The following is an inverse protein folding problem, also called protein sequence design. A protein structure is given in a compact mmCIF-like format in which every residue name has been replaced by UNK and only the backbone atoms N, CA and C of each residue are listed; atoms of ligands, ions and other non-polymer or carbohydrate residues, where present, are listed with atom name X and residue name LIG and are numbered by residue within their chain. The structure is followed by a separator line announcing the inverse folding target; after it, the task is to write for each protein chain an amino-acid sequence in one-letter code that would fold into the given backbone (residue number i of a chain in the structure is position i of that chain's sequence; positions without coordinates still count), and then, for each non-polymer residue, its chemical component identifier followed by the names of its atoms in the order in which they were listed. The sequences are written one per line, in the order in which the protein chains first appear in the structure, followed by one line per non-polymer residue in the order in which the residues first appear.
data_IF_722846369081
#
_entry.id   IF_722846369081
#
_cell.length_a   1.000
_cell.length_b   1.000
_cell.length_c   1.000
_cell.angle_alpha   90.00
_cell.angle_beta   90.00
_cell.angle_gamma   90.00
#
_symmetry.space_group_name_H-M   'P 1'
#
loop_
_entity.id
_entity.type
_entity.pdbx_description
1 polymer ?
#
# COMPACT_ATOMS: atom_id res chain seq x y z
N UNK A 1 -5.96 34.42 -11.04
CA UNK A 1 -5.81 32.63 -11.04
C UNK A 1 -5.05 32.48 -9.47
N UNK A 2 -5.34 32.43 -8.39
CA UNK A 2 -4.65 31.79 -7.38
C UNK A 2 -4.18 30.80 -7.21
N UNK A 3 -3.04 30.98 -7.05
CA UNK A 3 -2.01 29.57 -6.93
C UNK A 3 -2.69 28.33 -6.34
N UNK A 4 -2.27 27.00 -7.19
CA UNK A 4 -2.87 25.75 -6.63
C UNK A 4 -1.92 25.11 -5.73
N UNK A 5 -1.78 25.80 -3.77
CA UNK A 5 -0.90 25.74 -3.18
C UNK A 5 -0.79 23.75 -3.02
N UNK A 6 0.58 23.95 -2.99
CA UNK A 6 1.09 22.65 -2.53
C UNK A 6 0.34 22.51 -1.31
N UNK A 7 -1.16 21.32 -1.46
CA UNK A 7 -1.31 20.56 -0.64
C UNK A 7 -0.29 19.72 0.12
N UNK A 8 -0.32 19.84 1.53
CA UNK A 8 1.27 19.05 1.87
C UNK A 8 1.01 17.39 2.00
N UNK A 9 1.79 16.64 1.05
CA UNK A 9 1.65 15.45 1.32
C UNK A 9 1.07 15.18 2.49
N UNK A 10 -0.33 14.69 2.50
CA UNK A 10 -1.07 14.61 4.19
C UNK A 10 -0.69 12.91 4.40
N UNK A 11 0.13 12.84 4.96
CA UNK A 11 0.24 11.27 6.04
C UNK A 11 -0.78 11.16 6.98
N UNK A 12 -1.70 11.01 7.04
CA UNK A 12 -2.64 10.31 7.97
C UNK A 12 -2.46 8.88 8.43
N UNK A 13 -2.86 8.38 9.97
CA UNK A 13 -2.83 7.29 10.63
C UNK A 13 -4.29 7.40 11.41
N UNK A 14 -5.31 6.18 10.78
CA UNK A 14 -5.94 5.56 11.87
C UNK A 14 -6.13 4.35 12.12
N UNK A 15 -6.89 4.37 12.77
CA UNK A 15 -7.30 2.61 13.46
C UNK A 15 -8.79 1.86 12.67
N UNK A 16 -8.35 1.09 12.77
CA UNK A 16 -9.70 0.28 11.84
C UNK A 16 -10.43 -0.88 12.41
N UNK A 17 -11.39 -0.78 13.07
CA UNK A 17 -12.03 -2.41 13.93
C UNK A 17 -11.63 -2.05 16.01
N UNK A 18 -12.68 -2.54 16.29
CA UNK A 18 -12.19 -2.57 17.74
C UNK A 18 -11.48 -3.07 18.06
N UNK A 19 -10.68 -2.16 19.35
CA UNK A 19 -9.49 -2.64 20.18
C UNK A 19 -8.06 -2.75 19.62
N UNK A 20 -8.08 -1.91 18.57
CA UNK A 20 -6.80 -1.25 18.31
C UNK A 20 -5.97 -0.53 19.01
N UNK A 21 -4.69 -0.70 19.47
CA UNK A 21 -4.48 0.23 20.77
C UNK A 21 -3.92 1.39 19.96
N UNK A 22 -4.25 2.22 21.08
CA UNK A 22 -3.82 4.39 21.47
C UNK A 22 -2.26 3.88 20.90
N UNK A 23 -1.70 3.05 21.99
CA UNK A 23 0.14 3.42 21.93
C UNK A 23 0.29 2.70 20.43
N UNK A 24 -0.38 1.68 19.72
CA UNK A 24 0.59 1.61 18.50
C UNK A 24 0.37 2.55 17.41
N UNK A 25 -0.98 3.57 17.77
CA UNK A 25 -1.08 4.50 16.76
C UNK A 25 -0.04 5.65 16.85
N UNK A 26 0.34 5.86 18.40
CA UNK A 26 1.18 7.10 18.36
C UNK A 26 3.11 6.54 18.36
N UNK A 27 2.89 5.36 18.05
CA UNK A 27 4.35 4.73 17.90
C UNK A 27 4.48 4.95 16.05
N UNK A 28 3.36 4.84 15.54
CA UNK A 28 3.17 4.74 13.91
C UNK A 28 3.32 6.07 13.52
N UNK A 29 2.58 7.30 14.31
CA UNK A 29 2.70 8.90 14.15
C UNK A 29 4.18 9.30 14.58
N UNK A 30 4.34 8.76 15.27
CA UNK A 30 5.93 9.27 15.92
C UNK A 30 7.22 8.62 14.74
N UNK A 31 7.04 7.36 13.72
CA UNK A 31 8.16 7.30 13.24
C UNK A 31 7.92 7.28 11.96
N UNK A 32 6.80 7.24 11.38
CA UNK A 32 6.22 7.40 9.63
C UNK A 32 6.75 8.68 9.07
N UNK A 33 6.77 9.86 9.75
CA UNK A 33 7.39 11.01 9.38
C UNK A 33 8.99 10.98 8.69
N UNK A 34 9.93 10.32 9.77
CA UNK A 34 11.35 9.81 9.53
C UNK A 34 11.50 9.01 8.85
N UNK A 35 10.74 7.93 8.57
CA UNK A 35 10.67 6.63 7.65
C UNK A 35 10.11 7.35 6.31
N UNK A 36 9.39 8.39 6.01
CA UNK A 36 8.42 8.70 4.88
C UNK A 36 9.93 9.72 4.16
N UNK A 37 10.14 10.20 5.44
CA UNK A 37 11.86 11.53 4.34
C UNK A 37 12.88 10.43 4.16
N UNK A 38 13.16 9.42 4.74
CA UNK A 38 13.89 8.56 4.21
C UNK A 38 14.28 8.20 2.84
N UNK A 39 12.83 7.87 2.51
CA UNK A 39 12.03 7.04 1.02
C UNK A 39 12.19 8.33 -0.33
N UNK A 40 11.61 9.30 0.91
CA UNK A 40 11.63 10.29 -0.02
C UNK A 40 13.04 11.32 -0.72
N UNK A 41 13.94 11.20 0.37
CA UNK A 41 14.90 11.66 -0.22
C UNK A 41 16.03 11.14 -0.98
N UNK A 42 15.73 9.50 -0.86
CA UNK A 42 16.06 8.34 -1.60
C UNK A 42 16.06 8.55 -3.33
N UNK A 43 14.13 9.20 -3.46
CA UNK A 43 13.56 8.99 -4.55
C UNK A 43 13.92 10.65 -5.46
N UNK A 44 14.87 11.43 -4.30
CA UNK A 44 14.79 12.55 -5.30
C UNK A 44 13.88 13.77 -4.73
N UNK A 45 13.04 13.54 -3.99
CA UNK A 45 11.83 14.22 -3.38
C UNK A 45 10.72 14.30 -4.20
N UNK A 46 10.66 13.43 -4.71
CA UNK A 46 9.34 13.27 -5.61
C UNK A 46 8.17 13.36 -4.72
N UNK A 47 6.83 14.35 -4.68
CA UNK A 47 5.65 14.26 -3.44
C UNK A 47 5.30 12.23 -3.41
N UNK A 48 5.40 11.54 -2.80
CA UNK A 48 4.70 10.67 -2.11
C UNK A 48 3.45 11.31 -1.74
N UNK A 49 2.23 10.73 -2.36
CA UNK A 49 1.16 11.05 -2.18
C UNK A 49 0.38 11.28 -1.51
N UNK A 50 -0.72 11.25 -1.39
CA UNK A 50 -1.46 11.41 0.37
C UNK A 50 -1.65 9.72 0.94
N UNK A 51 -1.06 9.66 1.51
CA UNK A 51 -0.88 8.16 2.01
C UNK A 51 -1.54 8.25 3.27
N UNK A 52 -2.88 7.38 3.71
CA UNK A 52 -3.15 7.16 4.95
C UNK A 52 -3.03 5.23 5.24
N UNK A 53 -2.01 5.42 6.73
CA UNK A 53 -1.64 4.15 7.27
C UNK A 53 -2.95 3.89 8.36
N UNK A 54 -2.89 2.61 7.39
CA UNK A 54 -4.62 2.06 8.45
C UNK A 54 -3.40 0.91 9.73
N UNK A 55 -4.31 1.02 11.01
CA UNK A 55 -4.12 0.14 11.80
C UNK A 55 -4.81 -1.00 11.91
N UNK A 56 -5.05 -2.09 11.76
CA UNK A 56 -5.63 -3.11 11.91
C UNK A 56 -5.36 -4.45 12.37
N UNK A 57 -6.40 -5.03 12.62
CA UNK A 57 -6.14 -6.37 13.16
C UNK A 57 -5.64 -7.38 11.87
N UNK A 58 -4.80 -8.15 11.97
CA UNK A 58 -4.59 -9.30 10.91
C UNK A 58 -5.96 -9.77 9.84
N UNK A 59 -6.67 -10.07 10.57
CA UNK A 59 -8.06 -10.54 10.04
C UNK A 59 -8.97 -9.78 9.26
N UNK A 60 -8.67 -8.23 9.38
CA UNK A 60 -9.04 -7.39 8.75
C UNK A 60 -8.66 -6.84 7.08
N UNK A 61 -6.86 -7.69 7.21
CA UNK A 61 -6.16 -6.70 6.65
C UNK A 61 -6.54 -7.12 4.96
N UNK A 62 -7.06 -8.20 4.36
CA UNK A 62 -7.22 -8.59 3.02
C UNK A 62 -8.57 -8.03 2.55
N UNK A 63 -9.38 -8.56 3.83
CA UNK A 63 -11.16 -7.54 3.43
C UNK A 63 -11.01 -5.92 2.92
N UNK A 64 -10.05 -5.32 3.69
CA UNK A 64 -9.97 -3.92 3.66
C UNK A 64 -9.21 -3.38 2.15
N UNK A 65 -7.95 -4.46 1.70
CA UNK A 65 -7.20 -4.15 0.84
C UNK A 65 -8.61 -4.58 -0.48
N UNK A 66 -9.49 -5.25 -0.50
CA UNK A 66 -9.82 -6.03 -1.08
C UNK A 66 -11.17 -5.07 -1.61
N UNK A 67 -11.79 -4.15 -0.56
CA UNK A 67 -12.49 -3.16 -0.34
C UNK A 67 -11.89 -1.44 -1.12
N UNK A 68 -10.70 -1.43 -0.53
CA UNK A 68 -10.19 -0.34 -1.33
C UNK A 68 -9.62 0.02 -2.59
N UNK A 69 -9.29 -1.40 -3.24
CA UNK A 69 -8.52 -2.10 -4.21
C UNK A 69 -9.37 -1.83 -5.23
N UNK A 70 -10.30 -3.10 -5.19
CA UNK A 70 -11.95 -2.99 -5.44
C UNK A 70 -12.57 -1.71 -6.06
N UNK A 71 -12.83 -0.54 -5.25
CA UNK A 71 -13.69 0.47 -5.18
C UNK A 71 -12.43 1.57 -6.17
N UNK A 72 -11.52 1.17 -5.77
CA UNK A 72 -10.12 2.17 -6.37
C UNK A 72 -10.49 1.44 -8.44
N UNK A 73 -10.42 0.37 -8.38
CA UNK A 73 -10.66 -0.12 -9.61
C UNK A 73 -12.03 0.13 -10.28
N UNK A 74 -13.00 0.80 -9.75
CA UNK A 74 -14.58 0.79 -10.63
C UNK A 74 -15.15 -0.46 -10.57
N UNK A 75 -14.51 -1.45 -9.71
CA UNK A 75 -15.67 -2.56 -9.48
C UNK A 75 -16.70 -2.72 -8.19
N UNK A 76 -17.59 -3.31 -9.06
CA UNK A 76 -19.12 -3.28 -8.16
C UNK A 76 -18.82 -4.11 -6.63
N UNK A 77 -19.39 -3.53 -5.75
CA UNK A 77 -19.04 -3.93 -4.23
C UNK A 77 -19.41 -5.88 -3.94
N UNK A 78 -20.71 -5.96 -4.61
CA UNK A 78 -21.08 -6.94 -4.60
C UNK A 78 -19.67 -8.07 -5.56
N UNK A 79 -18.81 -7.69 -6.46
CA UNK A 79 -17.74 -8.50 -6.35
C UNK A 79 -16.46 -8.57 -5.79
N UNK A 80 -16.48 -7.69 -5.03
CA UNK A 80 -14.97 -7.77 -4.23
C UNK A 80 -15.24 -8.12 -3.29
N UNK A 81 -16.60 -8.10 -2.84
CA UNK A 81 -16.77 -8.87 -1.61
C UNK A 81 -17.00 -10.64 -1.69
N UNK A 82 -17.17 -10.96 -2.88
CA UNK A 82 -17.45 -12.26 -3.48
C UNK A 82 -15.91 -13.25 -3.68
N UNK A 83 -15.45 -12.55 -5.02
CA UNK A 83 -13.91 -13.00 -5.69
C UNK A 83 -13.37 -13.11 -4.62
N UNK A 84 -13.02 -11.88 -4.00
CA UNK A 84 -11.82 -11.22 -3.07
C UNK A 84 -10.58 -11.16 -4.00
N UNK A 85 -9.43 -10.05 -4.07
CA UNK A 85 -8.47 -10.36 -4.82
C UNK A 85 -7.76 -11.67 -3.83
N UNK A 86 -7.73 -12.18 -4.84
CA UNK A 86 -6.24 -13.20 -5.08
C UNK A 86 -4.75 -12.77 -4.37
N UNK A 87 -4.76 -13.83 -3.30
CA UNK A 87 -3.44 -13.67 -2.47
C UNK A 87 -2.39 -13.30 -3.02
N UNK A 88 -2.11 -12.84 -4.71
CA UNK A 88 -1.28 -12.88 -6.04
C UNK A 88 -0.31 -11.65 -5.45
N UNK A 89 -1.01 -10.16 -4.99
CA UNK A 89 -0.86 -8.91 -4.49
C UNK A 89 -0.23 -8.75 -3.00
N UNK A 90 -1.09 -9.42 -2.56
CA UNK A 90 -0.85 -8.98 -0.57
C UNK A 90 -0.88 -10.84 -0.11
N UNK A 91 1.01 -10.67 0.46
CA UNK A 91 1.29 -12.04 0.83
C UNK A 91 0.24 -12.29 1.76
N UNK A 92 0.42 -13.69 2.43
CA UNK A 92 -0.38 -14.31 3.24
C UNK A 92 -0.30 -13.35 4.56
N UNK A 93 -1.68 -13.16 4.97
CA UNK A 93 -1.89 -12.19 6.09
C UNK A 93 -1.45 -12.22 7.33
N UNK A 94 -1.03 -13.76 7.93
CA UNK A 94 -0.07 -13.92 9.03
C UNK A 94 1.53 -13.36 8.77
N UNK A 95 1.82 -13.52 7.63
CA UNK A 95 3.22 -12.97 7.19
C UNK A 95 3.52 -11.14 6.69
N UNK A 96 2.28 -11.10 6.07
CA UNK A 96 1.86 -9.33 5.88
C UNK A 96 2.12 -8.24 6.96
N UNK A 97 3.11 -7.81 7.63
CA UNK A 97 3.33 -6.85 8.34
C UNK A 97 2.67 -5.25 7.97
N UNK A 98 2.57 -5.18 6.69
CA UNK A 98 2.30 -4.21 5.72
C UNK A 98 1.97 -4.23 4.69
N UNK A 99 0.88 -4.04 3.96
CA UNK A 99 0.15 -4.28 2.44
C UNK A 99 0.13 -3.11 2.05
N UNK A 100 0.71 -2.04 0.96
CA UNK A 100 0.42 -0.88 0.28
C UNK A 100 -0.27 -1.45 -0.79
N UNK A 101 -1.54 -0.50 -0.66
CA UNK A 101 -3.11 -0.46 -1.78
C UNK A 101 -3.34 0.67 -2.58
N UNK A 102 -3.97 0.56 -3.88
CA UNK A 102 -4.33 1.94 -4.14
C UNK A 102 -5.86 1.89 -3.47
N UNK A 103 -6.01 3.31 -3.09
CA UNK A 103 -7.11 3.47 -2.51
C UNK A 103 -8.29 4.60 -3.41
N UNK A 104 -9.79 4.88 -3.31
CA UNK A 104 -10.31 5.58 -3.95
C UNK A 104 -9.75 6.93 -4.38
N UNK A 105 -10.21 7.68 -5.04
CA UNK A 105 -9.66 9.04 -5.41
C UNK A 105 -8.19 9.15 -5.71
N UNK A 106 -7.77 8.31 -5.89
CA UNK A 106 -5.70 8.66 -6.04
C UNK A 106 -5.47 8.37 -4.32
N UNK A 107 -5.74 7.87 -3.66
CA UNK A 107 -5.18 7.56 -2.06
C UNK A 107 -4.42 6.82 -2.23
N UNK A 108 -3.48 6.60 -1.40
CA UNK A 108 -2.28 5.31 -0.78
C UNK A 108 -2.91 4.66 0.24
N UNK A 109 -3.49 3.83 0.41
CA UNK A 109 -3.46 3.33 2.08
C UNK A 109 -2.06 1.92 2.42
N UNK A 110 -1.94 2.39 3.77
CA UNK A 110 -1.01 1.61 4.20
C UNK A 110 -1.58 0.75 4.89
N UNK A 111 -1.75 -1.12 4.95
CA UNK A 111 -2.50 -1.29 5.94
C UNK A 111 -1.28 -2.20 6.85
N UNK A 112 -1.56 -1.71 7.87
CA UNK A 112 -0.33 -2.30 9.12
C UNK A 112 -0.81 -3.16 9.94
N UNK A 113 -0.28 -4.44 10.63
CA UNK A 113 -0.80 -5.30 11.12
C UNK A 113 -0.71 -4.92 12.61
N UNK A 114 -1.45 -4.30 13.73
CA UNK A 114 -1.13 -3.98 14.70
C UNK A 114 -0.61 -4.89 15.82
N UNK A 115 -0.60 -6.52 15.63
CA UNK A 115 0.65 -7.01 16.96
C UNK A 115 1.77 -6.90 16.78
N UNK A 116 2.02 -6.50 15.02
CA UNK A 116 3.93 -6.61 14.42
C UNK A 116 4.30 -4.83 14.59
N UNK A 117 3.56 -3.78 15.27
CA UNK A 117 3.65 -2.74 15.59
C UNK A 117 4.45 -2.60 17.43
N UNK A 118 4.00 -3.52 17.64
CA UNK A 118 5.04 -4.04 19.13
C UNK A 118 6.47 -3.65 19.35
N UNK A 119 7.23 -3.95 18.27
CA UNK A 119 8.60 -3.99 17.86
C UNK A 119 9.21 -2.73 17.32
N UNK A 120 9.77 -2.03 17.54
CA UNK A 120 10.18 -0.77 17.10
C UNK A 120 10.96 -0.96 15.89
N UNK A 121 11.92 -1.77 15.92
CA UNK A 121 12.64 -2.17 14.76
C UNK A 121 11.54 -2.78 13.49
N UNK A 122 10.38 -3.83 14.00
CA UNK A 122 9.91 -4.31 12.70
C UNK A 122 8.40 -3.45 12.24
N UNK A 123 8.40 -2.31 12.85
CA UNK A 123 7.36 -1.24 13.12
C UNK A 123 8.35 -0.43 12.05
N UNK A 124 9.57 -0.24 12.24
CA UNK A 124 10.10 0.90 11.11
C UNK A 124 10.23 0.05 9.73
N UNK A 125 10.41 -1.09 9.93
CA UNK A 125 10.97 -1.84 8.42
C UNK A 125 9.67 -1.84 7.46
N UNK A 126 8.41 -2.11 8.23
CA UNK A 126 7.00 -2.14 7.51
C UNK A 126 6.74 -0.82 7.15
N UNK A 127 7.04 0.50 8.26
CA UNK A 127 7.02 1.66 7.16
C UNK A 127 7.92 1.69 5.84
N UNK A 128 8.77 1.49 5.99
CA UNK A 128 9.92 1.62 5.12
C UNK A 128 9.36 1.16 4.11
N UNK A 129 9.23 -0.75 4.01
CA UNK A 129 8.47 -0.92 2.48
C UNK A 129 7.23 -0.44 2.12
N UNK A 130 6.16 -0.30 3.14
CA UNK A 130 4.74 1.06 2.63
C UNK A 130 5.64 1.85 1.99
N UNK A 131 6.49 2.58 2.27
CA UNK A 131 6.34 3.97 2.07
C UNK A 131 7.24 3.63 0.73
N UNK A 132 7.88 2.98 0.72
CA UNK A 132 8.82 2.67 -1.04
C UNK A 132 7.65 2.01 -1.80
N UNK A 133 6.65 1.17 -1.36
CA UNK A 133 5.94 0.33 -2.54
C UNK A 133 5.13 2.09 -3.34
N UNK A 134 4.43 2.54 -2.39
CA UNK A 134 3.44 4.03 -2.39
C UNK A 134 4.87 4.54 -3.54
N UNK A 135 5.76 5.10 -3.20
CA UNK A 135 6.72 5.72 -4.46
C UNK A 135 6.76 4.85 -5.69
N UNK A 136 6.30 3.36 -5.53
CA UNK A 136 6.39 2.45 -6.67
C UNK A 136 5.18 2.76 -7.26
N UNK A 137 4.33 2.61 -6.28
CA UNK A 137 2.85 2.90 -7.23
C UNK A 137 2.50 4.11 -7.68
N UNK A 138 3.23 5.17 -7.28
CA UNK A 138 2.90 6.18 -7.93
C UNK A 138 4.02 6.59 -9.52
N UNK A 139 4.93 5.76 -9.41
CA UNK A 139 5.41 6.02 -11.00
C UNK A 139 4.67 5.83 -12.21
N UNK A 140 4.58 6.43 -13.57
CA UNK A 140 3.60 6.55 -14.52
C UNK A 140 3.55 4.97 -14.58
N UNK A 141 1.91 4.16 -15.10
CA UNK A 141 1.54 3.77 -15.61
C UNK A 141 1.81 2.10 -14.62
N UNK A 142 2.25 2.07 -13.74
CA UNK A 142 1.82 1.16 -12.50
C UNK A 142 0.63 1.37 -11.43
N UNK A 143 0.16 2.58 -11.32
CA UNK A 143 -1.06 2.84 -10.40
C UNK A 143 -2.65 2.15 -11.86
N UNK A 144 -2.26 2.63 -13.03
CA UNK A 144 -2.94 1.97 -14.05
C UNK A 144 -2.53 0.32 -14.51
N UNK A 145 -1.43 0.01 -14.04
CA UNK A 145 -1.20 -1.39 -13.98
C UNK A 145 -1.72 -2.41 -12.52
N UNK A 146 -2.23 -1.65 -11.59
CA UNK A 146 -2.23 -2.62 -10.57
C UNK A 146 -3.87 -2.26 -11.14
N UNK A 147 -4.44 -0.97 -11.49
CA UNK A 147 -5.91 -1.02 -11.58
C UNK A 147 -6.73 -2.05 -12.48
N UNK A 148 -5.65 -2.76 -13.26
CA UNK A 148 -6.20 -3.46 -14.25
C UNK A 148 -5.84 -5.08 -14.18
N UNK A 149 -5.12 -5.06 -13.32
CA UNK A 149 -4.80 -6.14 -12.80
C UNK A 149 -6.15 -6.40 -11.91
N UNK A 150 -6.25 -6.07 -10.94
CA UNK A 150 -7.13 -6.07 -10.12
C UNK A 150 -8.96 -6.23 -10.48
N UNK A 151 -8.78 -5.45 -12.05
CA UNK A 151 -10.17 -6.06 -12.63
C UNK A 151 -9.86 -6.85 -13.37
N UNK A 152 -8.84 -7.80 -13.63
CA UNK A 152 -8.39 -9.20 -14.39
C UNK A 152 -9.05 -10.00 -13.41
N UNK A 153 -8.29 -10.14 -12.20
CA UNK A 153 -8.42 -10.95 -11.16
C UNK A 153 -9.80 -11.39 -10.52
N UNK A 154 -10.55 -9.94 -10.46
CA UNK A 154 -12.22 -9.96 -10.30
C UNK A 154 -13.06 -10.16 -11.17
N UNK A 155 -12.18 -10.29 -12.34
CA UNK A 155 -13.35 -10.38 -13.80
C UNK A 155 -14.10 -10.20 -13.81
N UNK A 156 -13.99 -8.87 -13.85
CA UNK A 156 -15.07 -7.63 -14.35
C UNK A 156 -14.31 -7.11 -16.17
N UNK A 157 -12.72 -6.78 -16.17
CA UNK A 157 -12.54 -6.71 -17.68
C UNK A 157 -11.43 -7.55 -17.09
N UNK A 158 -11.80 -9.05 -17.88
CA UNK A 158 -10.61 -10.33 -17.81
C UNK A 158 -9.65 -10.00 -19.45
N UNK A 159 -8.47 -10.08 -18.89
CA UNK A 159 -7.12 -10.15 -19.93
C UNK A 159 -7.23 -11.26 -20.94
N UNK A 160 -6.68 -11.02 -21.76
CA UNK A 160 -6.18 -12.32 -22.34
C UNK A 160 -4.87 -13.29 -21.67
N UNK A 161 -4.92 -14.32 -21.80
CA UNK A 161 -3.86 -15.16 -21.32
C UNK A 161 -2.28 -14.45 -21.13
N UNK A 162 -2.04 -13.86 -22.89
CA UNK A 162 -1.09 -13.44 -22.92
C UNK A 162 -0.39 -12.05 -22.44
N UNK A 163 -1.79 -11.11 -21.86
CA UNK A 163 -1.50 -9.82 -21.57
C UNK A 163 -1.47 -10.10 -20.39
N UNK A 164 -2.31 -10.56 -19.19
CA UNK A 164 -2.52 -11.19 -18.52
C UNK A 164 -1.03 -11.67 -17.87
N UNK A 165 -0.29 -12.06 -18.30
CA UNK A 165 1.20 -12.57 -18.36
C UNK A 165 2.40 -11.64 -18.19
N UNK A 166 1.95 -10.40 -19.19
CA UNK A 166 3.40 -9.59 -19.44
C UNK A 166 2.59 -8.73 -18.38
N UNK A 167 1.42 -8.40 -17.56
CA UNK A 167 1.55 -7.86 -17.10
C UNK A 167 1.67 -8.27 -15.40
N UNK A 168 1.28 -9.47 -15.25
CA UNK A 168 2.02 -9.93 -13.92
C UNK A 168 3.39 -9.89 -13.55
N UNK A 169 4.38 -10.23 -15.25
CA UNK A 169 5.80 -10.04 -15.22
C UNK A 169 6.20 -8.69 -15.08
N UNK A 170 5.50 -7.85 -15.23
CA UNK A 170 6.03 -6.07 -15.19
C UNK A 170 5.94 -6.19 -13.20
N UNK A 171 4.69 -6.96 -12.75
CA UNK A 171 4.53 -6.19 -11.26
C UNK A 171 5.27 -6.60 -10.19
N UNK A 172 5.05 -8.46 -11.00
CA UNK A 172 6.94 -8.68 -10.14
C UNK A 172 8.03 -8.21 -9.84
N UNK A 173 8.47 -7.86 -11.15
CA UNK A 173 9.88 -6.82 -10.65
C UNK A 173 9.58 -5.76 -10.61
N UNK A 174 8.73 -4.82 -10.43
CA UNK A 174 8.17 -3.49 -10.02
C UNK A 174 8.36 -3.80 -8.10
N UNK A 175 7.70 -4.88 -7.89
CA UNK A 175 8.13 -5.73 -6.52
C UNK A 175 9.49 -5.95 -6.06
N UNK A 176 10.35 -6.65 -6.65
CA UNK A 176 11.50 -7.36 -6.92
C UNK A 176 12.72 -5.89 -7.07
N UNK A 177 12.11 -4.78 -7.73
CA UNK A 177 13.06 -3.80 -7.37
C UNK A 177 12.64 -2.74 -5.83
N UNK A 178 11.14 -2.83 -5.61
CA UNK A 178 10.77 -2.33 -4.63
C UNK A 178 11.63 -3.07 -3.17
N UNK A 179 11.70 -4.49 -3.11
CA UNK A 179 12.55 -5.12 -2.28
C UNK A 179 14.10 -4.53 -2.09
N UNK A 180 14.60 -4.79 -3.32
CA UNK A 180 15.64 -4.17 -3.48
C UNK A 180 16.44 -2.97 -2.90
N UNK A 181 15.39 -1.98 -2.87
CA UNK A 181 15.61 -0.59 -2.62
C UNK A 181 14.95 -0.63 -1.18
N UNK A 182 14.10 -1.69 -0.53
CA UNK A 182 13.54 -1.58 1.04
C UNK A 182 14.97 -2.39 1.92
N UNK A 183 15.45 -2.92 1.13
CA UNK A 183 17.07 -3.72 1.68
C UNK A 183 17.89 -2.85 1.76
N UNK A 184 18.25 -2.11 0.87
CA UNK A 184 19.78 -0.78 0.72
C UNK A 184 18.89 -0.16 1.84
N UNK A 185 17.68 0.56 1.65
CA UNK A 185 17.68 1.86 2.85
C UNK A 185 17.17 0.89 4.36
N UNK A 186 16.81 -0.30 4.28
CA UNK A 186 17.32 -0.79 5.72
C UNK A 186 17.95 -0.67 6.31
N UNK A 187 19.69 -0.78 5.89
CA UNK A 187 20.85 -1.03 5.91
C UNK A 187 21.04 0.72 6.60
N UNK A 188 20.70 2.17 6.58
CA UNK A 188 20.53 2.97 7.42
C UNK A 188 19.39 3.25 7.94
N UNK A 189 18.61 2.12 8.91
CA UNK A 189 17.43 2.42 9.77
C UNK A 189 18.40 2.13 11.11
#
# INVERSE_FOLDING_TARGET
MPATKNKPSQLSVLRYGAFVSRTAEQRVTSYAPTVRNLVHDHFGRRPLGSVTIILTKPRLLLPLANEAQGEAAGVPENTWKSVGVQQSIIDKPHTVRVATVIAPKGAMWMLISVPKVRDSKQLKLSLLRGFVEVDQLIRSGARENRVTWVRHEMNVNPLSKRQANKLKAQILADEAEAERITADLARRL
#
